data_IF_977989956148
#
_entry.id   IF_977989956148
#
_cell.length_a   1.000
_cell.length_b   1.000
_cell.length_c   1.000
_cell.angle_alpha   90.00
_cell.angle_beta   90.00
_cell.angle_gamma   90.00
#
_symmetry.space_group_name_H-M   'P 1'
#
loop_
_entity.id
_entity.type
_entity.pdbx_description
1 polymer ?
#
# COMPACT_ATOMS: atom_id res chain seq x y z
N UNK A 1 -56.31 31.10 -55.22
CA UNK A 1 -55.47 29.95 -55.34
C UNK A 1 -54.49 30.35 -54.53
N UNK A 2 -54.01 29.67 -53.20
CA UNK A 2 -52.92 30.38 -52.34
C UNK A 2 -52.51 28.82 -51.95
N UNK A 3 -51.11 28.31 -52.47
CA UNK A 3 -50.34 27.37 -51.81
C UNK A 3 -49.40 27.74 -50.62
N UNK A 4 -50.13 26.46 -49.77
CA UNK A 4 -49.42 26.55 -48.15
C UNK A 4 -48.00 26.12 -48.39
N UNK A 5 -46.82 26.57 -47.40
CA UNK A 5 -45.98 26.16 -47.51
C UNK A 5 -45.57 24.89 -46.60
N UNK A 6 -44.93 23.48 -47.14
CA UNK A 6 -44.74 22.66 -46.21
C UNK A 6 -43.52 22.95 -44.96
N UNK A 7 -44.15 22.29 -44.32
CA UNK A 7 -43.21 22.91 -42.70
C UNK A 7 -42.53 21.30 -42.80
N UNK A 8 -41.02 21.44 -42.88
CA UNK A 8 -40.05 20.39 -42.79
C UNK A 8 -39.72 20.38 -41.40
N UNK A 9 -40.21 19.17 -40.11
CA UNK A 9 -40.16 18.49 -39.18
C UNK A 9 -38.13 18.17 -39.57
N UNK A 10 -37.54 18.83 -38.30
CA UNK A 10 -36.06 18.07 -38.38
C UNK A 10 -35.98 17.26 -37.04
N UNK A 11 -36.07 15.74 -36.81
CA UNK A 11 -35.68 15.37 -35.81
C UNK A 11 -34.35 14.81 -35.91
N UNK A 12 -34.28 16.11 -34.42
CA UNK A 12 -32.45 15.86 -34.00
C UNK A 12 -32.34 14.35 -32.95
N UNK A 13 -32.13 13.53 -33.33
CA UNK A 13 -31.66 12.47 -32.97
C UNK A 13 -30.11 13.11 -31.99
N UNK A 14 -30.62 12.84 -30.87
CA UNK A 14 -29.62 13.08 -30.00
C UNK A 14 -29.25 11.66 -29.42
N UNK A 15 -27.72 11.25 -30.21
CA UNK A 15 -27.32 9.98 -29.77
C UNK A 15 -26.20 10.06 -28.42
N UNK A 16 -27.34 9.69 -27.48
CA UNK A 16 -26.35 9.67 -25.94
C UNK A 16 -25.18 8.86 -25.94
N UNK A 17 -24.01 9.18 -26.03
CA UNK A 17 -23.00 8.67 -25.70
C UNK A 17 -23.38 7.53 -24.29
N UNK A 18 -23.18 6.35 -23.79
CA UNK A 18 -23.35 5.95 -22.26
C UNK A 18 -21.49 5.70 -22.48
N UNK A 19 -20.84 6.52 -22.26
CA UNK A 19 -19.84 6.25 -21.36
C UNK A 19 -19.90 5.04 -19.98
N UNK A 20 -19.57 4.12 -20.72
CA UNK A 20 -19.43 2.91 -19.69
C UNK A 20 -18.37 2.84 -18.88
N UNK A 21 -18.48 3.37 -17.36
CA UNK A 21 -17.55 3.15 -16.84
C UNK A 21 -16.86 1.84 -16.10
N UNK A 22 -15.57 1.89 -16.51
CA UNK A 22 -15.17 0.64 -16.36
C UNK A 22 -14.82 0.27 -15.19
N UNK A 23 -15.79 -0.15 -14.80
CA UNK A 23 -15.50 -0.61 -12.95
C UNK A 23 -14.54 -1.44 -12.69
N UNK A 24 -13.50 -0.32 -11.90
CA UNK A 24 -12.43 -0.62 -10.81
C UNK A 24 -12.63 -1.84 -10.61
N UNK A 25 -11.58 -2.75 -10.57
CA UNK A 25 -11.48 -4.17 -9.91
C UNK A 25 -10.70 -3.95 -8.92
N UNK A 26 -10.49 -4.20 -7.18
CA UNK A 26 -9.52 -4.20 -6.36
C UNK A 26 -8.87 -5.80 -6.51
N UNK A 27 -7.60 -5.61 -5.98
CA UNK A 27 -6.59 -7.08 -6.10
C UNK A 27 -6.69 -7.27 -4.47
N UNK A 28 -6.94 -8.24 -3.96
CA UNK A 28 -6.31 -8.73 -3.16
C UNK A 28 -5.13 -9.08 -2.91
N UNK A 29 -4.05 -8.49 -1.80
CA UNK A 29 -2.47 -8.85 -1.62
C UNK A 29 -2.46 -9.21 -0.28
N UNK A 30 -1.31 -9.66 -0.19
CA UNK A 30 -0.73 -10.33 1.19
C UNK A 30 0.64 -9.46 1.66
N UNK A 31 1.34 -9.17 2.96
CA UNK A 31 2.36 -8.92 3.05
C UNK A 31 2.51 -9.35 4.67
N UNK A 32 3.93 -9.84 4.60
CA UNK A 32 4.24 -10.22 6.01
C UNK A 32 5.99 -9.82 5.64
N UNK A 33 5.92 -10.32 7.04
CA UNK A 33 7.94 -9.78 7.51
C UNK A 33 8.83 -11.28 6.92
N UNK A 34 8.64 -12.31 7.11
CA UNK A 34 9.24 -13.95 6.93
C UNK A 34 8.52 -14.42 5.26
N UNK A 35 9.58 -14.71 4.29
CA UNK A 35 9.27 -15.60 2.70
C UNK A 35 8.27 -16.60 3.70
N UNK A 36 6.91 -16.89 3.23
CA UNK A 36 6.02 -17.82 3.13
C UNK A 36 6.45 -19.25 3.11
N UNK A 37 7.71 -19.61 2.32
CA UNK A 37 7.57 -20.74 1.65
C UNK A 37 7.30 -20.92 0.15
N UNK A 38 8.75 -21.38 -0.73
CA UNK A 38 8.42 -21.72 -2.12
C UNK A 38 6.90 -22.42 -1.98
N UNK A 39 6.60 -23.67 -1.30
CA UNK A 39 5.84 -25.16 -1.06
C UNK A 39 4.29 -23.91 -1.03
N UNK A 40 4.45 -22.90 -0.38
CA UNK A 40 2.97 -22.26 -0.22
C UNK A 40 2.41 -20.82 -1.71
N UNK A 41 3.53 -21.05 -2.43
CA UNK A 41 2.95 -20.18 -3.34
C UNK A 41 1.89 -20.90 -4.11
N UNK A 42 1.40 -21.64 -4.69
CA UNK A 42 0.45 -21.93 -5.75
C UNK A 42 -0.73 -22.12 -4.84
N UNK A 43 -0.92 -22.10 -3.65
CA UNK A 43 -1.96 -22.31 -2.63
C UNK A 43 -2.39 -20.48 -2.36
N UNK A 44 -1.44 -19.74 -2.45
CA UNK A 44 -1.12 -18.13 -2.12
C UNK A 44 -2.16 -17.50 -3.11
N UNK A 45 -1.36 -18.01 -4.54
CA UNK A 45 -1.80 -17.54 -5.96
C UNK A 45 -3.30 -17.70 -6.10
N UNK A 46 -3.93 -18.37 -5.27
CA UNK A 46 -5.28 -18.54 -5.43
C UNK A 46 -6.32 -17.98 -5.28
N UNK A 47 -5.85 -16.52 -3.82
CA UNK A 47 -6.27 -16.23 -3.25
C UNK A 47 -6.12 -14.64 -3.08
N UNK A 48 -4.49 -14.17 -3.87
CA UNK A 48 -3.54 -13.10 -4.08
C UNK A 48 -2.86 -13.05 -5.45
N UNK A 49 -3.84 -11.65 -5.79
CA UNK A 49 -2.91 -10.97 -7.29
C UNK A 49 -1.52 -10.86 -6.29
N UNK A 50 -0.91 -10.03 -5.70
CA UNK A 50 0.19 -9.93 -5.23
C UNK A 50 0.90 -9.86 -3.70
N UNK A 51 2.20 -9.69 -3.51
CA UNK A 51 2.87 -10.22 -2.36
C UNK A 51 3.76 -8.76 -1.57
N UNK A 52 3.60 -8.38 -0.62
CA UNK A 52 4.30 -7.20 -0.21
C UNK A 52 6.01 -8.88 -0.46
N UNK A 53 7.00 -7.28 -0.99
CA UNK A 53 8.58 -7.99 -1.31
C UNK A 53 9.08 -6.91 -0.30
N UNK A 54 10.13 -7.45 0.35
CA UNK A 54 11.24 -6.79 1.60
C UNK A 54 12.25 -6.67 0.82
N UNK A 55 13.29 -5.03 0.24
CA UNK A 55 14.08 -5.01 -0.58
C UNK A 55 15.23 -5.20 0.92
N UNK A 56 15.25 -4.89 2.18
CA UNK A 56 16.00 -4.88 3.62
C UNK A 56 15.03 -5.90 4.47
N UNK A 57 16.29 -5.32 5.56
CA UNK A 57 15.01 -6.40 6.53
C UNK A 57 13.88 -6.07 7.06
N UNK A 58 13.06 -6.79 6.99
CA UNK A 58 11.50 -6.26 7.55
C UNK A 58 11.71 -5.75 9.01
N UNK A 59 10.62 -5.12 10.02
CA UNK A 59 10.90 -4.62 11.02
C UNK A 59 10.86 -5.69 11.90
N UNK A 60 11.73 -5.52 12.82
CA UNK A 60 12.10 -6.06 14.20
C UNK A 60 12.79 -7.92 13.32
N UNK A 61 13.21 -8.03 12.05
CA UNK A 61 13.46 -8.79 11.78
C UNK A 61 15.43 -8.66 11.27
N UNK A 62 16.43 -9.61 12.06
CA UNK A 62 17.51 -10.22 11.49
C UNK A 62 18.14 -9.75 10.36
N UNK A 63 17.11 -10.65 9.57
CA UNK A 63 17.68 -11.31 8.07
C UNK A 63 16.11 -10.94 7.33
N UNK A 64 16.89 -11.19 5.96
CA UNK A 64 16.02 -10.63 4.95
C UNK A 64 15.87 -12.11 4.23
N UNK A 65 14.43 -12.74 4.40
CA UNK A 65 14.16 -14.32 3.70
C UNK A 65 13.52 -14.14 2.47
N UNK A 66 13.19 -13.05 1.94
CA UNK A 66 12.59 -12.45 0.66
C UNK A 66 13.56 -12.50 -0.29
N UNK A 67 15.05 -12.18 -0.25
CA UNK A 67 15.79 -11.96 -0.94
C UNK A 67 16.27 -13.30 -2.07
N UNK A 68 16.13 -12.73 -3.28
CA UNK A 68 15.95 -13.77 -4.43
C UNK A 68 14.93 -14.49 -4.08
N UNK A 69 13.69 -14.19 -3.80
CA UNK A 69 12.49 -14.66 -4.35
C UNK A 69 11.72 -13.89 -5.64
N UNK A 70 12.01 -13.14 -5.80
CA UNK A 70 11.43 -12.59 -7.13
C UNK A 70 11.13 -13.27 -8.17
N UNK A 71 12.01 -13.88 -8.84
CA UNK A 71 11.82 -14.58 -9.38
C UNK A 71 10.69 -16.09 -9.53
N UNK A 72 10.41 -16.43 -8.33
CA UNK A 72 10.19 -18.00 -8.08
C UNK A 72 8.42 -17.01 -7.76
N UNK A 73 7.95 -15.66 -6.95
CA UNK A 73 7.16 -15.38 -7.22
C UNK A 73 6.45 -14.73 -8.49
N UNK A 74 7.12 -14.28 -9.54
CA UNK A 74 6.89 -13.66 -10.63
C UNK A 74 6.32 -15.49 -11.57
N UNK A 75 7.54 -16.12 -11.30
CA UNK A 75 6.96 -17.35 -12.21
C UNK A 75 5.60 -18.26 -11.53
N UNK A 76 5.25 -17.83 -10.21
CA UNK A 76 3.46 -18.23 -9.85
C UNK A 76 2.88 -17.13 -9.73
N UNK A 77 3.10 -15.60 -10.81
CA UNK A 77 2.03 -15.07 -11.17
C UNK A 77 1.76 -13.84 -10.56
N UNK A 78 2.04 -13.75 -9.60
CA UNK A 78 2.18 -12.54 -8.60
C UNK A 78 2.56 -11.60 -8.90
N UNK A 79 2.35 -10.30 -8.88
CA UNK A 79 2.48 -9.01 -8.58
C UNK A 79 3.10 -8.67 -7.51
N UNK A 80 3.35 -7.42 -7.43
CA UNK A 80 4.54 -7.20 -6.74
C UNK A 80 3.92 -5.66 -5.85
N UNK A 81 4.26 -5.60 -4.26
CA UNK A 81 3.98 -4.31 -3.26
C UNK A 81 5.65 -4.41 -3.15
N UNK A 82 6.42 -3.48 -3.24
CA UNK A 82 7.72 -2.93 -3.28
C UNK A 82 8.17 -2.67 -1.78
N UNK A 83 8.68 -2.75 -0.80
CA UNK A 83 8.80 -2.85 0.63
C UNK A 83 10.19 -1.99 0.74
N UNK A 84 10.67 -1.41 1.43
CA UNK A 84 11.94 -0.72 1.98
C UNK A 84 11.64 -0.64 3.87
N UNK A 85 11.92 -1.10 4.76
CA UNK A 85 11.65 -0.59 6.34
C UNK A 85 12.82 0.41 6.20
N UNK A 86 12.20 1.10 6.89
CA UNK A 86 12.39 2.69 7.30
C UNK A 86 13.43 2.76 8.58
N UNK A 87 13.48 3.99 8.97
CA UNK A 87 13.91 4.15 10.04
C UNK A 87 13.16 5.57 11.49
N UNK A 88 13.58 4.37 12.60
CA UNK A 88 12.20 5.33 14.01
C UNK A 88 13.14 6.09 14.24
N UNK A 89 12.36 7.32 14.81
CA UNK A 89 12.54 8.71 14.84
C UNK A 89 13.90 8.67 16.15
N UNK A 90 14.27 7.81 17.01
CA UNK A 90 15.18 6.95 17.89
C UNK A 90 16.67 7.52 17.00
N UNK A 91 16.46 6.83 15.82
CA UNK A 91 17.91 6.81 15.23
C UNK A 91 18.22 8.18 14.03
N UNK A 92 16.82 9.46 13.49
CA UNK A 92 16.81 10.63 13.35
C UNK A 92 17.72 11.65 13.92
N UNK A 93 17.54 11.32 15.38
CA UNK A 93 18.32 12.48 16.11
C UNK A 93 19.41 13.14 15.99
N UNK A 94 19.28 14.33 15.56
CA UNK A 94 20.76 14.92 15.18
C UNK A 94 20.99 15.95 14.69
N UNK A 95 21.20 17.13 14.67
CA UNK A 95 21.59 18.07 13.37
C UNK A 95 22.21 17.70 11.96
N UNK A 96 21.41 17.72 11.37
CA UNK A 96 21.55 16.93 9.91
C UNK A 96 21.60 15.63 9.78
N UNK A 97 21.35 14.82 10.61
CA UNK A 97 21.41 13.50 10.35
C UNK A 97 19.83 13.07 9.43
N UNK A 98 19.04 13.48 9.74
CA UNK A 98 18.10 12.68 8.99
C UNK A 98 17.99 12.60 7.92
N UNK A 99 17.92 14.10 6.65
CA UNK A 99 18.38 13.89 5.49
C UNK A 99 19.01 13.51 4.96
N UNK A 100 20.51 12.95 5.25
CA UNK A 100 21.70 12.47 5.01
C UNK A 100 21.34 10.69 4.47
N UNK A 101 20.40 10.42 6.23
CA UNK A 101 19.99 9.01 6.07
C UNK A 101 19.10 9.24 5.52
N UNK A 102 18.22 9.68 4.93
CA UNK A 102 17.30 9.44 4.11
C UNK A 102 18.02 8.98 2.26
N UNK A 103 18.69 10.14 2.30
CA UNK A 103 19.51 9.47 0.90
C UNK A 103 20.38 8.48 0.60
N UNK A 104 20.78 8.51 1.69
CA UNK A 104 21.85 6.41 1.64
C UNK A 104 20.32 5.85 1.94
N UNK A 105 19.74 5.69 2.53
CA UNK A 105 18.93 4.44 2.51
C UNK A 105 18.27 4.40 1.23
N UNK A 106 17.67 5.96 0.70
CA UNK A 106 17.22 5.60 -0.76
C UNK A 106 18.42 5.33 -1.92
N UNK A 107 19.64 5.01 -1.85
CA UNK A 107 20.38 4.66 -2.93
C UNK A 107 20.22 2.99 -2.30
N UNK A 108 20.63 2.71 -1.05
CA UNK A 108 20.48 1.19 -0.72
C UNK A 108 18.96 0.70 -1.19
N UNK A 109 18.21 0.87 -1.25
CA UNK A 109 16.76 0.80 -1.92
C UNK A 109 16.81 0.83 -3.26
N UNK A 110 17.04 1.61 -3.90
CA UNK A 110 16.91 1.33 -5.58
C UNK A 110 18.49 0.36 -5.98
N UNK A 111 19.69 0.34 -4.87
CA UNK A 111 20.57 -0.39 -5.71
C UNK A 111 19.92 -1.94 -5.04
N UNK A 112 19.25 -2.19 -4.09
CA UNK A 112 18.34 -3.26 -3.56
C UNK A 112 17.30 -3.81 -4.71
N UNK A 113 16.56 -3.06 -5.43
CA UNK A 113 15.91 -3.35 -6.34
C UNK A 113 16.22 -3.27 -7.20
N UNK A 114 17.58 -2.75 -7.76
CA UNK A 114 17.76 -3.30 -8.93
C UNK A 114 18.62 -4.70 -9.17
N UNK A 115 19.25 -5.41 -8.05
CA UNK A 115 20.07 -6.41 -7.74
C UNK A 115 18.84 -7.60 -7.79
N UNK A 116 17.45 -7.33 -7.15
CA UNK A 116 16.11 -8.18 -7.32
C UNK A 116 15.66 -8.00 -8.72
N UNK A 117 16.43 -6.94 -9.31
CA UNK A 117 15.62 -7.14 -11.01
C UNK A 117 14.14 -6.33 -11.30
N UNK A 118 13.99 -5.43 -10.16
CA UNK A 118 12.84 -4.19 -10.29
C UNK A 118 13.73 -3.45 -11.44
N UNK A 119 12.80 -2.67 -12.34
CA UNK A 119 12.76 -1.57 -13.35
C UNK A 119 12.83 -0.59 -12.74
N UNK A 120 13.27 0.51 -13.26
CA UNK A 120 13.45 2.00 -13.26
C UNK A 120 12.11 2.05 -13.27
N UNK A 121 10.99 3.00 -12.67
CA UNK A 121 9.89 3.21 -12.59
C UNK A 121 9.22 2.56 -11.55
N UNK A 122 9.09 1.55 -11.05
CA UNK A 122 9.37 0.58 -9.98
C UNK A 122 8.20 1.44 -8.43
N UNK A 123 7.41 1.47 -7.91
CA UNK A 123 7.49 2.21 -6.62
C UNK A 123 7.77 1.58 -6.03
N UNK A 124 8.78 1.83 -4.63
CA UNK A 124 9.09 1.29 -3.52
C UNK A 124 8.56 1.99 -2.44
N UNK A 125 8.17 1.19 -1.65
CA UNK A 125 7.20 1.79 -0.30
C UNK A 125 8.20 1.92 1.11
N UNK A 126 8.66 3.14 1.42
CA UNK A 126 9.23 3.35 2.36
C UNK A 126 8.25 2.83 3.54
N UNK A 127 8.48 2.20 4.81
CA UNK A 127 7.97 1.44 5.67
C UNK A 127 7.82 2.57 6.95
N UNK A 128 6.94 3.46 7.29
CA UNK A 128 6.98 4.08 8.25
C UNK A 128 6.59 4.03 9.48
N UNK A 129 6.18 3.09 10.23
CA UNK A 129 5.96 2.41 11.44
C UNK A 129 5.01 3.62 12.62
N UNK A 130 5.89 4.77 12.61
CA UNK A 130 5.41 5.66 13.54
C UNK A 130 4.54 6.68 13.09
N UNK A 131 3.12 6.52 13.83
CA UNK A 131 2.13 7.08 13.63
C UNK A 131 1.82 8.73 13.98
N UNK A 132 0.74 9.54 13.92
CA UNK A 132 0.46 10.97 14.55
C UNK A 132 1.28 11.72 13.75
N UNK A 133 1.78 13.02 13.91
CA UNK A 133 2.34 13.81 13.16
C UNK A 133 3.99 13.61 13.20
N UNK A 134 4.16 13.65 11.81
CA UNK A 134 5.75 13.75 11.81
C UNK A 134 6.53 15.03 11.87
N UNK A 135 7.30 14.41 12.82
CA UNK A 135 8.31 15.22 13.57
C UNK A 135 9.33 16.20 12.43
N UNK A 136 10.14 17.20 12.86
CA UNK A 136 10.77 17.65 11.71
C UNK A 136 12.07 16.67 11.03
N UNK A 137 12.79 15.88 12.04
CA UNK A 137 13.47 14.85 11.90
C UNK A 137 13.14 13.96 10.52
N UNK A 138 11.93 13.30 11.00
CA UNK A 138 10.94 12.21 10.52
C UNK A 138 10.66 12.64 8.89
N UNK A 139 10.01 13.52 8.91
CA UNK A 139 9.90 14.99 7.49
C UNK A 139 11.00 15.01 6.67
N UNK A 140 12.14 15.32 7.26
CA UNK A 140 13.49 15.97 6.80
C UNK A 140 14.05 14.21 6.19
N UNK A 141 14.12 13.71 6.85
CA UNK A 141 14.32 12.00 6.56
C UNK A 141 13.53 11.24 5.22
N UNK A 142 12.21 11.39 5.14
CA UNK A 142 11.05 10.68 4.35
C UNK A 142 10.87 11.55 2.82
N UNK A 143 11.43 12.84 3.37
CA UNK A 143 11.05 13.90 2.28
C UNK A 143 12.91 13.75 0.85
N UNK A 144 13.73 13.65 2.10
CA UNK A 144 14.97 13.29 1.58
C UNK A 144 15.16 11.80 0.68
N UNK A 145 14.24 10.73 1.26
CA UNK A 145 14.51 9.69 0.71
C UNK A 145 13.87 9.84 -0.84
N UNK A 146 12.44 10.46 -0.41
CA UNK A 146 11.74 10.24 -2.16
C UNK A 146 12.47 11.21 -2.76
N UNK A 147 13.18 12.43 -3.03
CA UNK A 147 13.87 12.85 -3.43
C UNK A 147 14.89 11.78 -4.35
N UNK A 148 15.89 10.95 -3.61
CA UNK A 148 17.10 10.07 -3.24
C UNK A 148 16.50 9.19 -4.43
N UNK A 149 15.23 8.76 -4.21
CA UNK A 149 15.03 7.49 -4.87
C UNK A 149 14.37 8.02 -6.19
N UNK A 150 13.74 8.69 -6.71
CA UNK A 150 13.37 9.84 -7.77
C UNK A 150 14.53 9.91 -8.36
N UNK A 151 15.64 10.33 -7.99
CA UNK A 151 17.17 10.89 -8.58
C UNK A 151 17.66 9.10 -9.12
N UNK A 152 17.67 7.95 -8.66
CA UNK A 152 17.67 6.82 -8.78
C UNK A 152 17.02 6.24 -9.75
N UNK A 153 15.87 7.09 -10.57
CA UNK A 153 15.27 6.18 -11.73
C UNK A 153 13.96 5.57 -11.35
N UNK A 154 13.30 5.76 -9.62
CA UNK A 154 12.34 4.95 -9.06
C UNK A 154 11.47 6.03 -8.92
N UNK A 155 10.48 5.42 -8.32
CA UNK A 155 9.28 6.32 -7.54
C UNK A 155 8.99 5.56 -6.45
N UNK A 156 8.74 7.20 -5.58
CA UNK A 156 8.34 6.95 -3.94
C UNK A 156 6.84 6.55 -3.89
N UNK A 157 6.83 5.59 -2.92
CA UNK A 157 5.52 5.40 -1.89
C UNK A 157 5.91 5.51 -0.65
N UNK A 158 4.79 5.56 0.12
CA UNK A 158 5.27 5.59 1.70
C UNK A 158 4.09 4.96 2.73
N UNK A 159 4.22 3.56 3.11
CA UNK A 159 3.55 3.05 4.27
C UNK A 159 3.52 3.75 5.56
N UNK A 160 1.91 4.14 5.76
CA UNK A 160 2.26 4.77 6.98
C UNK A 160 0.60 4.68 8.00
N UNK A 161 0.35 5.06 8.58
CA UNK A 161 -1.03 4.65 9.52
C UNK A 161 -2.01 6.11 9.19
N UNK A 162 -3.19 5.31 8.29
CA UNK A 162 -4.05 6.34 8.03
C UNK A 162 -5.64 6.50 9.26
N UNK A 163 -4.94 5.79 10.56
CA UNK A 163 -5.82 6.24 11.68
C UNK A 163 -5.20 7.73 12.37
N UNK A 164 -6.17 8.13 12.59
CA UNK A 164 -6.16 9.37 13.59
C UNK A 164 -5.84 9.17 14.66
N UNK A 165 -4.52 9.65 15.09
CA UNK A 165 -3.86 9.89 16.41
C UNK A 165 -4.45 11.12 17.18
N UNK A 166 -4.70 11.02 18.29
CA UNK A 166 -4.62 12.07 19.50
C UNK A 166 -3.88 12.79 19.66
N UNK A 167 -3.52 13.66 19.67
CA UNK A 167 -2.69 14.75 20.25
C UNK A 167 -2.91 15.92 20.90
N UNK A 168 -3.93 16.07 21.43
CA UNK A 168 -4.72 16.66 22.43
C UNK A 168 -6.29 16.68 22.54
N UNK A 169 -7.08 16.97 23.44
CA UNK A 169 -8.53 16.59 23.28
C UNK A 169 -9.29 17.25 22.15
N UNK A 170 -8.82 18.51 21.72
CA UNK A 170 -9.50 18.70 20.46
C UNK A 170 -8.73 18.65 18.60
N UNK A 171 -7.61 18.43 19.34
CA UNK A 171 -6.72 18.13 17.71
C UNK A 171 -6.05 16.24 17.48
N UNK A 172 -6.81 15.74 16.29
CA UNK A 172 -6.17 14.58 15.98
C UNK A 172 -5.51 14.60 14.59
N UNK A 173 -4.32 13.88 14.13
CA UNK A 173 -3.58 14.17 13.29
C UNK A 173 -3.73 12.69 12.55
N UNK A 174 -4.01 12.61 11.33
CA UNK A 174 -3.87 11.36 10.33
C UNK A 174 -2.66 11.35 9.48
N UNK A 175 -1.50 10.58 9.90
CA UNK A 175 -0.17 10.36 9.76
C UNK A 175 0.03 10.55 7.70
N UNK A 176 -0.85 9.72 7.33
CA UNK A 176 -0.45 10.09 5.83
C UNK A 176 -1.18 11.11 5.44
N UNK A 177 -1.75 12.08 5.45
CA UNK A 177 -2.48 13.04 5.35
C UNK A 177 -1.38 14.14 5.87
N UNK A 178 -1.01 14.32 7.23
CA UNK A 178 0.42 15.29 7.60
C UNK A 178 1.87 14.59 6.70
N UNK A 179 1.86 13.91 6.10
CA UNK A 179 2.78 13.74 5.17
C UNK A 179 2.62 14.21 3.53
N UNK A 180 1.36 14.11 3.14
CA UNK A 180 0.53 14.51 1.77
C UNK A 180 0.50 15.88 2.17
N UNK A 181 0.36 16.82 3.27
CA UNK A 181 -0.16 18.27 3.13
C UNK A 181 1.60 18.79 3.16
N UNK A 182 2.80 18.23 3.51
CA UNK A 182 4.06 18.78 3.64
C UNK A 182 4.90 18.13 2.72
N UNK A 183 4.15 17.46 1.82
CA UNK A 183 5.30 16.74 0.50
C UNK A 183 5.49 17.53 -0.99
N UNK A 184 4.97 19.23 -0.59
CA UNK A 184 5.16 20.23 -1.62
C UNK A 184 4.93 19.28 -3.14
N UNK A 185 5.58 19.35 -4.08
CA UNK A 185 5.27 18.77 -5.02
C UNK A 185 5.53 16.91 -5.82
N UNK A 186 6.43 16.88 -4.71
CA UNK A 186 6.95 15.61 -4.56
C UNK A 186 5.56 14.43 -4.64
N UNK A 187 5.44 13.77 -5.96
CA UNK A 187 4.44 12.26 -6.22
C UNK A 187 4.85 11.51 -5.76
N UNK A 188 3.96 10.74 -4.47
CA UNK A 188 4.44 9.72 -3.28
C UNK A 188 2.96 8.55 -3.68
N UNK A 189 3.59 7.65 -3.74
CA UNK A 189 2.17 6.60 -3.92
C UNK A 189 1.82 6.37 -2.51
N UNK A 190 0.55 6.10 -1.47
CA UNK A 190 0.51 5.72 -0.09
C UNK A 190 -0.10 4.28 -0.11
N UNK A 191 0.67 3.28 0.80
CA UNK A 191 0.01 2.54 0.88
C UNK A 191 0.03 2.74 2.30
N UNK A 192 -1.50 2.59 3.23
CA UNK A 192 -2.01 2.94 4.12
C UNK A 192 -2.24 2.39 4.76
N UNK A 193 -2.36 2.03 6.46
CA UNK A 193 -2.80 0.99 7.22
C UNK A 193 -4.56 1.35 8.02
N UNK A 194 -5.11 1.04 8.33
CA UNK A 194 -6.44 0.87 8.57
C UNK A 194 -7.42 -0.17 9.05
N UNK A 195 -6.63 -0.79 9.83
CA UNK A 195 -7.13 -2.33 10.42
C UNK A 195 -8.10 -1.89 11.79
N UNK A 196 -8.81 -0.43 12.07
CA UNK A 196 -9.90 -0.33 12.84
C UNK A 196 -10.93 -0.86 12.19
N UNK A 197 -11.56 -1.18 12.96
CA UNK A 197 -13.58 -2.01 12.98
C UNK A 197 -14.86 -0.75 13.32
N UNK A 198 -15.10 -0.50 12.35
CA UNK A 198 -14.86 0.09 10.54
C UNK A 198 -13.87 0.75 10.74
N UNK A 199 -13.03 0.86 9.75
CA UNK A 199 -13.79 0.32 8.34
C UNK A 199 -13.24 -0.69 7.91
N UNK A 200 -12.33 -1.78 8.69
CA UNK A 200 -11.60 -2.67 8.36
C UNK A 200 -13.14 -4.09 8.72
N UNK A 201 -12.68 -4.69 7.98
CA UNK A 201 -13.68 -6.10 8.05
C UNK A 201 -13.29 -7.29 8.89
N UNK A 202 -11.84 -7.00 9.18
CA UNK A 202 -10.87 -7.59 9.87
C UNK A 202 -10.37 -9.04 8.84
N UNK A 203 -10.11 -10.41 9.33
CA UNK A 203 -9.44 -11.29 8.06
C UNK A 203 -10.75 -11.18 6.69
N UNK A 204 -12.02 -11.08 7.14
CA UNK A 204 -13.18 -11.21 6.32
C UNK A 204 -12.61 -10.84 4.63
N UNK A 205 -12.16 -11.05 3.85
CA UNK A 205 -12.32 -10.50 2.22
C UNK A 205 -13.31 -9.50 1.85
N UNK A 206 -13.09 -7.95 1.46
CA UNK A 206 -13.77 -6.85 1.02
C UNK A 206 -13.72 -7.41 -0.34
N UNK A 207 -15.73 -7.10 -0.61
CA UNK A 207 -15.87 -7.27 -2.26
C UNK A 207 -14.86 -6.53 -3.23
N UNK A 208 -15.06 -7.12 -4.20
CA UNK A 208 -14.31 -7.04 -5.55
C UNK A 208 -14.27 -5.54 -5.82
N UNK A 209 -15.30 -4.91 -5.53
CA UNK A 209 -15.86 -3.73 -5.93
C UNK A 209 -14.87 -2.52 -4.82
N UNK A 210 -14.83 -3.13 -3.81
CA UNK A 210 -13.87 -2.10 -2.53
C UNK A 210 -13.09 -1.73 -2.77
N UNK A 211 -12.41 -0.26 -2.74
CA UNK A 211 -11.64 0.22 -3.27
C UNK A 211 -10.30 0.92 -2.72
N UNK A 212 -8.74 0.98 -2.42
CA UNK A 212 -8.08 1.47 -1.26
C UNK A 212 -8.73 2.78 -0.92
N UNK A 213 -9.71 3.74 -1.15
CA UNK A 213 -9.69 4.86 -0.59
C UNK A 213 -11.12 4.65 0.62
N UNK A 214 -11.67 2.87 0.40
CA UNK A 214 -12.62 2.68 1.82
C UNK A 214 -11.51 2.51 3.63
N UNK A 215 -10.57 2.84 2.96
CA UNK A 215 -9.53 3.11 4.26
C UNK A 215 -9.87 4.13 5.27
N UNK A 216 -10.80 5.38 4.71
CA UNK A 216 -11.09 6.60 4.59
C UNK A 216 -10.12 7.48 4.67
N UNK A 217 -9.53 6.81 3.45
CA UNK A 217 -7.94 7.66 2.95
C UNK A 217 -8.09 7.68 1.26
N UNK A 218 -9.16 9.07 0.95
CA UNK A 218 -9.25 9.30 -0.43
C UNK A 218 -8.04 9.05 -1.51
N UNK A 219 -6.70 9.09 -1.46
CA UNK A 219 -6.16 8.93 -1.91
C UNK A 219 -4.85 7.43 -1.72
N UNK A 220 -5.00 7.03 -0.92
CA UNK A 220 -4.90 5.81 -0.87
C UNK A 220 -4.49 4.60 -2.07
N UNK A 221 -3.47 4.11 -2.32
CA UNK A 221 -2.73 3.28 -3.67
C UNK A 221 -3.41 2.23 -3.50
N UNK A 222 -2.53 1.74 -1.94
CA UNK A 222 -2.92 0.69 -0.94
C UNK A 222 -3.12 0.92 0.27
N UNK A 223 -3.99 -0.51 0.35
CA UNK A 223 -4.86 -0.14 1.86
C UNK A 223 -4.54 -1.50 2.86
N UNK A 224 -3.74 -1.68 3.45
CA UNK A 224 -3.36 -2.68 4.53
C UNK A 224 -4.73 -2.48 5.50
N UNK A 225 -5.77 -3.39 5.42
CA UNK A 225 -7.39 -3.62 6.15
C UNK A 225 -7.18 -4.44 7.16
N UNK A 226 -6.14 -5.49 7.32
CA UNK A 226 -5.80 -6.29 8.61
C UNK A 226 -4.55 -6.66 8.85
N UNK A 227 -4.05 -6.50 10.04
CA UNK A 227 -2.77 -7.16 10.79
C UNK A 227 -3.41 -8.46 11.11
N UNK A 228 -1.83 -9.16 11.33
CA UNK A 228 -1.92 -10.04 11.77
C UNK A 228 -0.04 -10.13 13.15
N UNK A 229 -0.32 -10.07 13.91
CA UNK A 229 -1.83 -10.44 14.96
C UNK A 229 -2.42 -9.29 15.04
N UNK A 230 -3.85 -8.91 15.09
CA UNK A 230 -4.76 -7.78 15.59
C UNK A 230 -4.02 -6.87 16.67
N UNK A 231 -4.45 -6.07 16.38
CA UNK A 231 -3.81 -4.79 17.18
C UNK A 231 -5.01 -5.13 18.60
N UNK A 232 -4.48 -5.03 19.65
CA UNK A 232 -5.66 -4.97 20.75
C UNK A 232 -6.49 -3.75 20.77
N UNK A 233 -5.93 -3.07 20.59
CA UNK A 233 -6.07 -0.96 21.13
C UNK A 233 -7.02 -0.47 20.09
N UNK A 234 -7.23 -1.11 18.34
CA UNK A 234 -7.43 -0.60 17.55
C UNK A 234 -8.57 -1.69 16.88
N UNK A 235 -8.29 -3.13 16.59
CA UNK A 235 -9.11 -3.97 16.35
C UNK A 235 -9.81 -5.13 17.11
N UNK A 236 -9.64 -4.50 18.01
CA UNK A 236 -10.40 -5.56 19.24
C UNK A 236 -11.63 -5.75 18.87
N UNK A 237 -12.66 -4.92 18.15
CA UNK A 237 -14.37 -4.75 18.42
C UNK A 237 -14.83 -5.86 16.65
N UNK A 238 -13.07 -6.00 15.80
CA UNK A 238 -13.40 -6.89 14.74
C UNK A 238 -13.73 -8.44 15.22
N UNK A 239 -14.95 -8.64 14.18
CA UNK A 239 -15.29 -9.71 14.71
C UNK A 239 -14.66 -10.91 13.67
N UNK A 240 -14.23 -10.39 12.31
CA UNK A 240 -12.99 -11.19 11.22
C UNK A 240 -12.29 -11.87 11.40
N UNK A 241 -11.50 -11.64 13.06
CA UNK A 241 -10.42 -11.93 13.11
C UNK A 241 -10.72 -13.86 13.79
N UNK A 242 -9.46 -14.14 13.46
CA UNK A 242 -9.95 -15.83 14.06
C UNK A 242 -9.36 -15.61 15.24
N UNK A 243 -9.80 -16.54 16.49
CA UNK A 243 -9.76 -16.54 18.08
C UNK A 243 -8.37 -16.10 18.29
N UNK A 244 -7.38 -16.33 17.64
CA UNK A 244 -6.15 -16.03 18.00
C UNK A 244 -5.56 -14.70 18.21
N UNK A 245 -6.34 -14.18 16.99
CA UNK A 245 -6.05 -12.94 16.62
C UNK A 245 -5.42 -12.63 15.27
N UNK A 246 -5.02 -13.61 14.37
CA UNK A 246 -4.37 -14.04 13.25
C UNK A 246 -5.15 -13.76 11.73
N UNK A 247 -4.56 -13.28 10.93
CA UNK A 247 -5.45 -14.03 9.39
C UNK A 247 -4.68 -15.07 9.00
N UNK A 248 -4.94 -15.89 8.22
CA UNK A 248 -4.73 -16.93 7.53
C UNK A 248 -5.13 -17.13 6.34
N UNK A 249 -4.19 -17.35 5.33
CA UNK A 249 -4.54 -17.79 3.87
C UNK A 249 -6.13 -19.23 3.95
N UNK A 250 -7.18 -18.94 3.23
CA UNK A 250 -7.85 -19.52 2.75
C UNK A 250 -7.06 -21.12 2.77
N UNK A 251 -6.61 -21.37 1.76
CA UNK A 251 -6.20 -22.63 1.30
C UNK A 251 -4.88 -23.24 2.09
N UNK A 252 -5.04 -22.27 3.21
CA UNK A 252 -3.40 -22.97 4.08
C UNK A 252 -4.23 -23.16 5.62
N UNK A 253 -5.41 -22.97 5.69
CA UNK A 253 -6.31 -22.90 6.77
C UNK A 253 -6.11 -23.72 7.90
N UNK A 254 -4.94 -25.20 7.47
CA UNK A 254 -4.65 -26.00 8.32
C UNK A 254 -3.13 -25.74 8.83
N UNK A 255 -2.36 -24.89 8.14
CA UNK A 255 -1.37 -24.44 8.36
C UNK A 255 -0.96 -22.81 8.91
N UNK A 256 -1.43 -23.07 10.68
CA UNK A 256 -1.36 -21.52 11.76
C UNK A 256 0.39 -21.32 11.37
N UNK A 257 1.13 -21.37 10.78
CA UNK A 257 2.52 -21.04 10.44
C UNK A 257 2.50 -19.71 9.90
N UNK A 258 1.27 -19.83 8.96
CA UNK A 258 1.55 -19.05 7.68
C UNK A 258 0.57 -17.61 7.82
N UNK A 259 0.60 -16.96 8.83
CA UNK A 259 -0.09 -15.79 9.43
C UNK A 259 0.20 -14.62 8.26
N UNK A 260 -0.84 -13.73 7.55
CA UNK A 260 -0.72 -12.59 6.86
C UNK A 260 -1.32 -11.56 7.13
N UNK A 261 -0.32 -10.28 6.78
CA UNK A 261 -1.17 -8.93 6.82
C UNK A 261 -1.95 -9.44 5.35
N UNK A 262 -3.22 -8.37 5.41
CA UNK A 262 -3.91 -8.57 4.21
C UNK A 262 -4.27 -6.78 3.36
N UNK A 263 -3.97 -6.92 2.10
CA UNK A 263 -3.98 -5.81 1.15
C UNK A 263 -4.76 -5.77 0.25
N UNK A 264 -5.00 -4.32 0.46
CA UNK A 264 -6.19 -4.38 -1.27
C UNK A 264 -5.61 -3.17 -2.01
N UNK A 265 -5.83 -3.53 -3.19
CA UNK A 265 -4.92 -2.33 -3.95
C UNK A 265 -5.90 -2.00 -5.81
N UNK A 266 -5.81 -1.05 -6.27
CA UNK A 266 -6.63 -0.62 -7.43
C UNK A 266 -5.71 -1.71 -8.47
N UNK A 267 -4.30 -2.28 -8.17
CA UNK A 267 -3.67 -2.95 -9.13
C UNK A 267 -2.95 -4.43 -8.68
N UNK A 268 -3.25 -5.43 -9.71
CA UNK A 268 -2.56 -6.52 -9.61
C UNK A 268 -1.02 -6.36 -9.37
N UNK A 269 -0.21 -5.48 -9.68
CA UNK A 269 0.88 -5.47 -9.00
C UNK A 269 1.47 -3.85 -8.78
N UNK A 270 0.96 -3.51 -7.28
CA UNK A 270 0.73 -1.94 -7.04
C UNK A 270 2.05 -1.42 -7.43
N UNK A 271 3.57 -2.01 -6.99
CA UNK A 271 4.39 -1.22 -7.35
C UNK A 271 5.08 -1.11 -8.93
N UNK A 272 4.84 -1.90 -9.56
CA UNK A 272 4.62 -1.94 -10.92
C UNK A 272 4.13 -1.10 -11.89
N UNK A 273 5.12 -0.06 -12.52
CA UNK A 273 4.44 0.64 -13.21
C UNK A 273 3.49 0.60 -14.78
N UNK A 274 2.26 0.77 -14.63
CA UNK A 274 1.39 1.19 -15.67
C UNK A 274 1.88 1.17 -16.60
#
# INVERSE_FOLDING_TARGET
>A
MRALPARMLALLLLAGCCVSQAQTVAYLGFDRNQYPGDENMTALRRDFSFAGYWLNNPPGEKSNTWLGKRPALAAAGFGFLVLFNGRLYAELRGAGKAPRLGRTDAQAAALAARREGFRPGTIIFLDQEQGGRMLPEQKAYIYAWVDGLIAAGFRAGIYCSGIAAQESPSVSVVTAEDIRENAGERKIAFFVTNDACPPSPGCIRPSARTQPHASGIGFADVWQFAQSPKRPDIAAPCPGYNQDGECYPPDLNGSRRVHIDLDLASSASPSEAR
#
